data_IF_197355797907
#
_entry.id   IF_197355797907
#
_cell.length_a   1.000
_cell.length_b   1.000
_cell.length_c   1.000
_cell.angle_alpha   90.00
_cell.angle_beta   90.00
_cell.angle_gamma   90.00
#
_symmetry.space_group_name_H-M   'P 1'
#
loop_
_entity.id
_entity.type
_entity.pdbx_description
1 polymer ?
#
# COMPACT_ATOMS: atom_id res chain seq x y z
N UNK A 1 2.88 -12.64 -12.71
CA UNK A 1 2.18 -13.43 -12.33
C UNK A 1 1.59 -13.79 -13.67
N UNK A 2 0.42 -15.34 -13.47
CA UNK A 2 0.29 -15.40 -14.77
C UNK A 2 -1.45 -15.03 -14.51
N UNK A 3 -1.95 -14.61 -15.98
CA UNK A 3 -3.66 -14.99 -16.27
C UNK A 3 -4.03 -16.41 -16.48
N UNK A 4 -4.88 -16.91 -15.93
CA UNK A 4 -5.66 -18.14 -15.97
C UNK A 4 -6.58 -17.85 -16.61
N UNK A 5 -6.86 -18.69 -17.82
CA UNK A 5 -8.36 -18.56 -18.38
C UNK A 5 -9.33 -19.89 -17.91
N UNK A 6 -9.74 -19.44 -17.54
CA UNK A 6 -11.63 -20.56 -16.98
C UNK A 6 -12.67 -19.83 -17.94
N UNK A 7 -13.20 -21.19 -17.52
CA UNK A 7 -15.03 -20.83 -18.26
C UNK A 7 -15.93 -20.11 -17.29
N UNK A 8 -15.66 -18.74 -16.90
CA UNK A 8 -16.69 -17.66 -16.47
C UNK A 8 -16.78 -16.49 -17.38
N UNK A 9 -17.30 -15.45 -17.21
CA UNK A 9 -17.51 -14.57 -18.51
C UNK A 9 -15.86 -13.51 -18.58
N UNK A 10 -15.86 -13.22 -19.62
CA UNK A 10 -14.42 -12.28 -20.28
C UNK A 10 -14.21 -11.32 -18.80
N UNK A 11 -12.71 -10.88 -18.00
CA UNK A 11 -12.88 -9.97 -17.51
C UNK A 11 -12.48 -8.33 -18.45
N UNK A 12 -12.25 -7.45 -17.58
CA UNK A 12 -12.35 -6.34 -17.99
C UNK A 12 -11.33 -5.29 -17.38
N UNK A 13 -10.85 -4.45 -17.84
CA UNK A 13 -10.48 -3.23 -16.91
C UNK A 13 -11.69 -2.63 -16.22
N UNK A 14 -11.10 -2.65 -14.90
CA UNK A 14 -11.92 -1.94 -13.87
C UNK A 14 -11.37 -1.08 -13.37
N UNK A 15 -11.75 -0.12 -12.53
CA UNK A 15 -11.36 1.30 -12.13
C UNK A 15 -9.22 1.11 -11.86
N UNK A 16 -8.14 1.01 -12.13
CA UNK A 16 -6.96 1.02 -11.81
C UNK A 16 -6.64 -0.66 -11.94
N UNK A 17 -6.79 -1.09 -12.97
CA UNK A 17 -6.65 -2.12 -13.44
C UNK A 17 -5.43 -3.33 -12.95
N UNK A 18 -6.13 -4.44 -12.12
CA UNK A 18 -5.20 -5.24 -11.69
C UNK A 18 -4.51 -4.30 -10.42
N UNK A 19 -4.51 -3.16 -9.75
CA UNK A 19 -3.73 -2.38 -8.52
C UNK A 19 -4.32 -2.53 -7.30
N UNK A 20 -5.63 -2.47 -7.78
CA UNK A 20 -6.49 -2.83 -6.65
C UNK A 20 -5.92 -4.38 -5.52
N UNK A 21 -6.15 -4.94 -6.34
CA UNK A 21 -5.96 -6.62 -6.10
C UNK A 21 -4.09 -7.04 -5.76
N UNK A 22 -3.21 -6.46 -6.58
CA UNK A 22 -1.65 -6.24 -6.23
C UNK A 22 -1.72 -5.42 -4.81
N UNK A 23 -2.10 -4.22 -4.67
CA UNK A 23 -2.20 -3.45 -3.45
C UNK A 23 -2.17 -4.28 -2.30
N UNK A 24 -3.86 -4.82 -2.30
CA UNK A 24 -4.64 -5.53 -0.68
C UNK A 24 -3.66 -6.46 -0.51
N UNK A 25 -2.86 -7.68 -1.38
CA UNK A 25 -1.78 -8.33 -1.10
C UNK A 25 -0.56 -8.25 -1.03
N UNK A 26 -0.41 -7.17 -1.31
CA UNK A 26 0.93 -6.28 -0.57
C UNK A 26 1.13 -6.02 0.53
N UNK A 27 0.04 -5.32 0.67
CA UNK A 27 -0.66 -3.95 1.69
C UNK A 27 -0.98 -5.42 3.05
N UNK A 28 -1.68 -5.93 2.68
CA UNK A 28 -1.59 -7.30 4.00
C UNK A 28 -0.29 -8.01 4.37
N UNK A 29 0.52 -8.25 3.46
CA UNK A 29 1.62 -8.88 4.29
C UNK A 29 2.70 -7.72 4.96
N UNK A 30 2.42 -6.67 4.45
CA UNK A 30 3.10 -5.59 5.35
C UNK A 30 2.38 -5.23 6.03
N UNK A 31 1.53 -5.21 6.87
CA UNK A 31 0.21 -4.89 7.80
C UNK A 31 0.69 -5.90 8.88
N UNK A 32 0.90 -8.10 8.33
CA UNK A 32 1.26 -8.85 9.31
C UNK A 32 2.88 -8.46 9.77
N UNK A 33 3.54 -8.30 8.86
CA UNK A 33 5.06 -7.95 8.90
C UNK A 33 5.10 -6.54 10.29
N UNK A 34 4.13 -6.00 10.07
CA UNK A 34 4.23 -4.50 11.01
C UNK A 34 4.19 -5.03 12.17
N UNK A 35 2.76 -5.94 12.36
CA UNK A 35 2.51 -7.17 13.64
C UNK A 35 3.67 -7.80 14.20
N UNK A 36 4.29 -8.46 13.44
CA UNK A 36 5.26 -9.90 13.85
C UNK A 36 6.33 -8.86 14.73
N UNK A 37 6.89 -8.00 13.92
CA UNK A 37 7.73 -7.09 14.41
C UNK A 37 7.70 -6.02 15.77
N UNK A 38 5.98 -5.95 16.17
CA UNK A 38 5.78 -5.11 16.90
C UNK A 38 5.76 -3.62 16.59
N UNK A 39 5.61 -3.62 15.05
CA UNK A 39 6.26 -1.80 14.81
C UNK A 39 4.39 -1.08 14.54
N UNK A 40 4.45 -0.10 14.88
CA UNK A 40 3.33 0.49 14.51
C UNK A 40 3.17 0.52 12.82
N UNK A 41 1.79 -0.19 11.90
CA UNK A 41 1.79 -0.48 10.59
C UNK A 41 2.30 0.77 9.85
N UNK A 42 1.70 1.88 10.37
CA UNK A 42 1.80 3.28 9.30
C UNK A 42 3.76 3.89 9.44
N UNK A 43 4.16 3.17 10.58
CA UNK A 43 5.65 3.60 11.24
C UNK A 43 6.39 2.82 10.26
N UNK A 44 6.02 1.13 9.94
CA UNK A 44 6.67 0.59 9.23
C UNK A 44 6.71 1.04 7.66
N UNK A 45 5.15 1.36 7.29
CA UNK A 45 5.28 1.89 5.43
C UNK A 45 6.41 3.31 5.24
N UNK A 46 6.05 4.23 6.60
CA UNK A 46 6.93 5.39 6.23
C UNK A 46 8.39 4.72 6.21
N UNK A 47 8.84 4.35 7.27
CA UNK A 47 10.31 3.74 7.43
C UNK A 47 10.65 3.06 5.74
N UNK A 48 9.77 2.31 5.18
CA UNK A 48 9.81 1.48 3.77
C UNK A 48 9.81 1.90 2.74
N UNK A 49 8.80 3.67 2.41
CA UNK A 49 8.40 4.47 1.90
C UNK A 49 9.11 4.67 0.29
N UNK A 50 8.88 4.75 -1.02
CA UNK A 50 9.47 5.21 -1.66
C UNK A 50 10.04 6.51 -1.96
N UNK A 51 10.70 6.80 -1.80
CA UNK A 51 12.14 8.48 -1.84
C UNK A 51 11.86 8.95 -3.48
N UNK A 52 12.03 10.76 -3.45
CA UNK A 52 12.67 10.56 -4.68
C UNK A 52 14.01 9.90 -5.28
N UNK A 53 14.43 9.56 -6.42
CA UNK A 53 15.56 8.82 -6.72
C UNK A 53 15.23 7.43 -6.00
N UNK A 54 14.40 6.59 -5.83
CA UNK A 54 13.94 5.34 -5.68
C UNK A 54 14.38 4.81 -7.16
N UNK A 55 14.52 3.80 -7.22
CA UNK A 55 14.36 2.74 -8.68
C UNK A 55 13.02 2.09 -8.54
N UNK A 56 12.58 2.26 -8.93
CA UNK A 56 11.49 1.51 -9.28
C UNK A 56 11.31 -0.22 -9.47
N UNK A 57 10.51 -1.03 -8.98
CA UNK A 57 10.91 -2.45 -9.46
C UNK A 57 10.78 -3.00 -10.95
N UNK A 58 9.76 -1.99 -11.59
CA UNK A 58 9.70 -1.90 -13.19
C UNK A 58 10.69 -1.23 -13.96
N UNK A 59 11.89 -0.54 -13.38
CA UNK A 59 12.74 0.02 -13.91
C UNK A 59 13.20 1.78 -13.81
N UNK A 60 12.41 2.75 -13.79
CA UNK A 60 11.86 4.04 -13.68
C UNK A 60 12.94 4.70 -12.23
N UNK A 61 13.38 5.37 -12.54
CA UNK A 61 13.99 6.07 -11.10
C UNK A 61 12.62 7.27 -10.82
N UNK A 62 12.01 6.97 -9.88
CA UNK A 62 11.23 8.16 -9.19
C UNK A 62 11.66 9.44 -8.79
N UNK A 63 11.13 10.47 -9.47
CA UNK A 63 11.44 11.71 -9.35
C UNK A 63 10.71 12.39 -8.16
N UNK A 64 10.27 13.34 -7.70
CA UNK A 64 9.25 14.14 -6.83
C UNK A 64 7.82 12.97 -6.59
N UNK A 65 8.20 12.18 -5.68
CA UNK A 65 6.94 11.12 -4.90
C UNK A 65 6.41 11.68 -3.76
N UNK A 66 5.21 11.49 -3.32
CA UNK A 66 4.30 12.13 -2.46
C UNK A 66 3.86 11.01 -1.52
N UNK A 67 4.24 9.83 -1.06
CA UNK A 67 4.15 8.64 -0.63
C UNK A 67 4.32 9.22 0.84
N UNK A 68 5.25 9.32 1.10
CA UNK A 68 6.28 9.71 2.15
C UNK A 68 5.34 11.16 3.40
N UNK A 69 5.09 12.06 2.44
CA UNK A 69 4.37 13.54 2.69
C UNK A 69 3.11 12.38 3.11
N UNK A 70 2.50 11.93 2.21
CA UNK A 70 1.23 11.90 2.82
C UNK A 70 0.52 10.58 3.89
N UNK A 71 1.70 9.98 4.01
CA UNK A 71 1.40 8.81 4.99
C UNK A 71 1.86 9.54 6.58
N UNK A 72 2.86 10.37 6.44
CA UNK A 72 2.71 11.71 7.48
C UNK A 72 1.97 12.33 7.90
N UNK A 73 1.32 12.97 6.90
CA UNK A 73 -0.10 13.53 7.54
C UNK A 73 -0.95 12.72 7.73
N UNK A 74 -1.13 11.52 6.83
CA UNK A 74 -2.41 10.42 7.44
C UNK A 74 -1.50 10.16 8.93
N UNK A 75 -0.85 9.63 9.32
CA UNK A 75 0.22 9.50 10.79
C UNK A 75 -0.50 10.08 11.82
N UNK A 76 -0.40 11.82 11.11
CA UNK A 76 -0.68 12.79 12.17
C UNK A 76 -2.01 13.56 12.36
N UNK A 77 -2.81 12.82 11.67
CA UNK A 77 -4.01 13.15 11.59
C UNK A 77 -4.95 12.92 12.64
N UNK A 78 -5.58 13.59 13.40
CA UNK A 78 -6.52 13.82 14.84
C UNK A 78 -7.75 12.48 14.29
N UNK A 79 -7.87 12.01 13.51
CA UNK A 79 -8.84 10.48 13.50
C UNK A 79 -7.50 9.07 13.52
N UNK A 80 -6.31 9.45 13.50
CA UNK A 80 -5.61 8.57 14.11
C UNK A 80 -5.34 8.34 15.88
N UNK A 81 -6.09 9.31 16.34
CA UNK A 81 -6.01 9.16 17.75
C UNK A 81 -7.21 9.02 18.76
N UNK A 82 -8.05 9.30 17.83
CA UNK A 82 -9.92 9.60 17.76
C UNK A 82 -9.84 8.73 18.90
N UNK A 83 -10.69 7.89 19.63
CA UNK A 83 -11.24 6.85 20.38
C UNK A 83 -12.14 6.06 19.53
N UNK A 84 -11.67 5.00 19.68
CA UNK A 84 -13.04 4.46 19.04
C UNK A 84 -14.20 4.32 19.84
N UNK A 85 -15.18 3.65 19.20
CA UNK A 85 -16.62 3.87 19.72
C UNK A 85 -16.61 1.99 20.43
N UNK A 86 -17.47 2.00 21.16
CA UNK A 86 -17.62 0.35 20.86
C UNK A 86 -18.73 0.16 20.10
N UNK A 87 -18.73 -0.60 19.70
CA UNK A 87 -19.15 -1.76 18.35
C UNK A 87 -20.53 -2.66 19.12
#
# INVERSE_FOLDING_TARGET
GYEVLVNRPKTAAYRAPSAPMAAFAVESAVDELAHELGMNAVDFRIKNAAQEGTRASYGPVYGPIGIGPTLEAAKNHPHMKAPLKMN
#
